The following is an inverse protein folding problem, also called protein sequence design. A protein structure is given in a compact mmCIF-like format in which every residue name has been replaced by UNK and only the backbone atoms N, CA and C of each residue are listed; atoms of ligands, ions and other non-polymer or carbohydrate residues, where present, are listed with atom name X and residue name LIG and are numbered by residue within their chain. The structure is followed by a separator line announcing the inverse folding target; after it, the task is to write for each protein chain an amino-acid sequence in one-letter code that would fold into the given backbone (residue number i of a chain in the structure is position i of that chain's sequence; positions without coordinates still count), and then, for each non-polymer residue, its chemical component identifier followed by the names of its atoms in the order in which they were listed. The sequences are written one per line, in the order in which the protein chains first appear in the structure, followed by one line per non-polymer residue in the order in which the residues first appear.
data_IF_906888909184
#
_entry.id   IF_906888909184
#
_cell.length_a   1.000
_cell.length_b   1.000
_cell.length_c   1.000
_cell.angle_alpha   90.00
_cell.angle_beta   90.00
_cell.angle_gamma   90.00
#
_symmetry.space_group_name_H-M   'P 1'
#
loop_
_entity.id
_entity.type
_entity.pdbx_description
1 polymer ?
#
# COMPACT_ATOMS: atom_id res chain seq x y z
N UNK A 1 -45.01 4.00 27.44
CA UNK A 1 -43.96 3.18 28.36
C UNK A 1 -43.28 2.20 27.49
N UNK A 2 -43.64 1.95 25.99
CA UNK A 2 -43.19 1.07 25.01
C UNK A 2 -42.02 1.58 23.96
N UNK A 3 -41.66 3.23 24.40
CA UNK A 3 -40.79 3.63 23.02
C UNK A 3 -39.60 3.90 23.86
N UNK A 4 -39.01 3.87 24.62
CA UNK A 4 -37.87 3.71 25.64
C UNK A 4 -37.11 2.25 25.69
N UNK A 5 -38.22 1.26 25.18
CA UNK A 5 -37.58 0.11 24.69
C UNK A 5 -36.83 -0.33 23.60
N UNK A 6 -37.88 0.69 22.57
CA UNK A 6 -36.92 0.25 21.24
C UNK A 6 -35.69 1.11 20.91
N UNK A 7 -34.85 2.23 21.40
CA UNK A 7 -34.36 3.02 21.25
C UNK A 7 -32.81 1.99 21.90
N UNK A 8 -33.00 1.20 22.84
CA UNK A 8 -32.48 0.83 23.71
C UNK A 8 -31.32 -0.49 23.04
N UNK A 9 -32.86 -0.76 21.90
CA UNK A 9 -32.19 -2.56 21.31
C UNK A 9 -31.45 -2.31 20.18
N UNK A 10 -31.25 -0.47 19.63
CA UNK A 10 -30.71 -0.18 18.28
C UNK A 10 -29.72 -0.06 18.55
N UNK A 11 -28.75 0.37 19.90
CA UNK A 11 -27.22 0.65 20.11
C UNK A 11 -27.11 -0.49 20.44
N UNK A 12 -27.31 -1.76 20.68
CA UNK A 12 -26.59 -3.12 21.26
C UNK A 12 -26.56 -3.77 19.74
N UNK A 13 -26.61 -3.74 18.85
CA UNK A 13 -26.25 -4.14 17.23
C UNK A 13 -24.72 -3.06 16.80
N UNK A 14 -24.41 -2.42 17.30
CA UNK A 14 -23.38 -1.66 16.97
C UNK A 14 -21.73 -2.43 17.95
N UNK A 15 -21.94 -3.35 17.96
CA UNK A 15 -20.66 -4.49 18.75
C UNK A 15 -19.77 -4.72 17.47
N UNK A 16 -18.50 -4.36 17.47
CA UNK A 16 -17.58 -3.99 16.73
C UNK A 16 -17.02 -6.06 17.67
N UNK A 17 -16.91 -6.99 16.41
CA UNK A 17 -16.45 -8.27 17.16
C UNK A 17 -15.00 -8.21 16.73
N UNK A 18 -14.32 -7.74 18.09
CA UNK A 18 -12.98 -7.87 18.10
C UNK A 18 -12.20 -9.28 18.36
N UNK A 19 -11.70 -10.10 17.44
CA UNK A 19 -10.96 -11.13 17.82
C UNK A 19 -9.30 -11.15 17.92
N UNK A 20 -8.36 -11.57 18.93
CA UNK A 20 -7.68 -11.52 19.34
C UNK A 20 -6.28 -11.71 18.10
N UNK A 21 -5.65 -10.93 17.52
CA UNK A 21 -4.43 -10.47 16.99
C UNK A 21 -3.06 -11.88 16.37
N UNK A 22 -3.63 -12.73 17.52
CA UNK A 22 -2.53 -13.53 17.28
C UNK A 22 -2.57 -14.82 16.50
N UNK A 23 -4.13 -14.25 15.71
CA UNK A 23 -4.09 -15.17 14.75
C UNK A 23 -5.10 -14.24 13.85
N UNK A 24 -5.03 -13.21 13.05
CA UNK A 24 -5.46 -12.10 12.21
C UNK A 24 -7.30 -12.18 11.69
N UNK A 25 -7.66 -12.26 12.71
CA UNK A 25 -9.10 -12.19 12.42
C UNK A 25 -9.67 -11.18 12.15
N UNK A 26 -10.47 -10.84 11.25
CA UNK A 26 -10.53 -9.52 10.49
C UNK A 26 -11.78 -8.56 11.82
N UNK A 27 -11.43 -7.20 11.85
CA UNK A 27 -11.85 -6.43 11.96
C UNK A 27 -13.37 -5.82 11.46
N UNK A 28 -14.48 -6.06 11.63
CA UNK A 28 -15.52 -5.88 10.47
C UNK A 28 -16.45 -4.65 11.41
N UNK A 29 -16.73 -3.61 10.50
CA UNK A 29 -17.11 -2.61 10.59
C UNK A 29 -18.64 -2.89 10.36
N UNK A 30 -19.65 -2.63 11.43
CA UNK A 30 -21.22 -2.40 11.21
C UNK A 30 -21.37 -2.04 10.23
N UNK A 31 -23.11 -2.03 9.81
CA UNK A 31 -23.63 -2.13 8.90
C UNK A 31 -23.93 -0.06 9.22
N UNK A 32 -24.55 0.25 10.57
CA UNK A 32 -24.44 1.64 10.89
C UNK A 32 -23.11 2.18 10.44
N UNK A 33 -21.78 1.74 10.93
CA UNK A 33 -20.65 2.49 10.42
C UNK A 33 -20.13 2.54 8.74
N UNK A 34 -20.59 1.49 7.72
CA UNK A 34 -20.41 1.35 6.92
C UNK A 34 -21.16 2.50 6.21
N UNK A 35 -22.31 2.84 6.81
CA UNK A 35 -23.16 3.86 5.53
C UNK A 35 -22.15 5.65 5.87
N UNK A 36 -21.53 5.50 6.98
CA UNK A 36 -20.77 6.43 7.15
C UNK A 36 -19.32 6.60 6.53
N UNK A 37 -18.94 5.06 6.48
CA UNK A 37 -17.62 5.21 5.61
C UNK A 37 -18.01 5.38 3.87
N UNK A 38 -18.75 5.25 3.35
CA UNK A 38 -19.43 5.63 1.90
C UNK A 38 -18.44 7.35 1.79
N UNK A 39 -17.51 7.65 1.73
CA UNK A 39 -16.55 8.85 1.13
C UNK A 39 -15.29 8.82 2.05
N UNK A 40 -15.56 7.92 2.85
CA UNK A 40 -14.35 7.68 3.49
C UNK A 40 -12.76 7.49 2.91
N UNK A 41 -11.93 8.46 3.11
CA UNK A 41 -10.58 7.70 2.53
C UNK A 41 -9.28 7.33 4.00
N UNK A 42 -9.03 6.06 3.35
CA UNK A 42 -8.42 5.47 4.18
C UNK A 42 -6.86 6.66 4.74
N UNK A 43 -6.27 6.87 5.97
CA UNK A 43 -5.86 7.22 6.44
C UNK A 43 -4.40 7.87 5.10
N UNK A 44 -4.04 6.30 5.03
CA UNK A 44 -3.09 6.06 3.66
C UNK A 44 -2.86 7.21 2.71
N UNK A 45 -4.35 7.30 1.56
CA UNK A 45 -4.51 8.48 0.93
C UNK A 45 -4.25 9.28 1.22
N UNK A 46 -4.77 9.95 2.30
CA UNK A 46 -3.96 11.73 2.99
C UNK A 46 -2.87 11.31 3.20
N UNK A 47 -2.05 10.59 3.75
CA UNK A 47 -0.70 10.76 4.24
C UNK A 47 -0.04 10.78 2.96
N UNK A 48 -0.32 10.10 1.80
CA UNK A 48 0.48 10.16 0.94
C UNK A 48 0.20 11.14 0.24
N UNK A 49 -0.69 11.96 0.29
CA UNK A 49 -1.15 13.00 -0.76
C UNK A 49 -2.14 13.00 -1.95
N UNK A 50 -2.35 11.39 -2.05
CA UNK A 50 -3.13 11.06 -3.03
C UNK A 50 -4.28 11.70 -3.27
N UNK A 51 -5.27 12.17 -2.30
CA UNK A 51 -6.13 13.13 -2.27
C UNK A 51 -6.26 14.14 -3.22
N UNK A 52 -4.85 14.96 -2.69
CA UNK A 52 -4.51 16.46 -3.42
C UNK A 52 -4.22 16.10 -5.29
N UNK A 53 -3.69 15.11 -5.29
CA UNK A 53 -3.34 14.88 -6.57
C UNK A 53 -4.73 14.35 -7.44
N UNK A 54 -5.19 13.58 -6.65
CA UNK A 54 -7.03 12.93 -7.42
C UNK A 54 -7.95 14.48 -7.72
N UNK A 55 -7.45 15.10 -6.88
CA UNK A 55 -8.33 16.47 -7.02
C UNK A 55 -7.87 17.56 -8.21
N UNK A 56 -6.64 17.41 -8.46
CA UNK A 56 -6.06 17.95 -8.94
C UNK A 56 -5.67 17.70 -10.79
N UNK A 57 -5.83 16.27 -10.65
CA UNK A 57 -6.24 15.87 -12.06
C UNK A 57 -7.41 15.79 -12.47
N UNK A 58 -8.69 15.40 -11.74
CA UNK A 58 -9.75 15.94 -11.77
C UNK A 58 -10.57 17.36 -12.37
N UNK A 59 -9.57 18.52 -12.50
CA UNK A 59 -9.80 19.89 -13.03
C UNK A 59 -9.19 19.63 -14.74
N UNK A 60 -8.67 18.39 -15.41
CA UNK A 60 -8.32 18.31 -16.53
C UNK A 60 -9.36 17.42 -16.88
N UNK A 61 -9.44 18.32 -18.19
CA UNK A 61 -9.92 17.47 -19.46
C UNK A 61 -9.86 16.51 -20.05
N UNK A 62 -10.51 15.46 -20.08
CA UNK A 62 -10.23 14.27 -20.66
C UNK A 62 -8.92 13.34 -20.57
N UNK A 63 -8.82 13.52 -18.85
CA UNK A 63 -8.05 12.19 -18.49
C UNK A 63 -8.32 10.60 -19.41
N UNK A 64 -7.23 9.86 -19.55
CA UNK A 64 -7.09 8.69 -20.23
C UNK A 64 -7.25 8.02 -19.35
N UNK A 65 -8.29 6.83 -19.77
CA UNK A 65 -8.62 5.72 -18.71
C UNK A 65 -6.82 4.67 -18.44
N UNK A 66 -7.10 4.55 -17.06
CA UNK A 66 -5.65 3.74 -16.72
C UNK A 66 -6.37 2.55 -16.24
N UNK A 67 -5.55 1.43 -16.98
CA UNK A 67 -6.02 0.03 -16.22
C UNK A 67 -4.73 -0.60 -15.41
N UNK A 68 -5.32 -1.20 -13.87
CA UNK A 68 -4.54 -1.57 -13.26
C UNK A 68 -4.97 -2.85 -12.76
N UNK A 69 -3.89 -4.32 -13.24
CA UNK A 69 -4.12 -5.46 -13.36
C UNK A 69 -3.98 -6.22 -11.91
N UNK A 70 -4.82 -6.96 -11.17
CA UNK A 70 -5.04 -7.02 -9.63
C UNK A 70 -4.61 -8.52 -9.32
N UNK A 71 -3.52 -8.77 -9.38
CA UNK A 71 -3.38 -10.21 -9.78
C UNK A 71 -3.60 -10.93 -7.91
N UNK A 72 -4.82 -11.96 -7.88
CA UNK A 72 -4.89 -12.02 -6.50
C UNK A 72 -6.36 -12.89 -6.46
N UNK A 73 -7.24 -12.62 -5.28
CA UNK A 73 -8.45 -13.95 -5.21
C UNK A 73 -9.38 -13.51 -5.94
N UNK A 74 -9.44 -12.47 -6.64
CA UNK A 74 -10.67 -11.80 -7.58
C UNK A 74 -11.22 -10.23 -6.99
N UNK A 75 -12.27 -9.81 -7.39
CA UNK A 75 -13.14 -8.85 -6.51
C UNK A 75 -14.46 -9.10 -6.71
N UNK A 76 -15.03 -8.77 -5.43
CA UNK A 76 -16.57 -8.91 -4.97
C UNK A 76 -17.55 -7.78 -5.47
N UNK A 77 -18.04 -7.84 -7.01
CA UNK A 77 -18.79 -7.15 -7.47
C UNK A 77 -19.94 -6.96 -6.97
N UNK A 78 -20.39 -7.29 -5.55
CA UNK A 78 -21.58 -7.22 -5.08
C UNK A 78 -21.13 -5.72 -3.97
N UNK A 79 -20.14 -5.51 -4.01
CA UNK A 79 -19.70 -4.43 -3.25
C UNK A 79 -19.81 -3.33 -3.61
N UNK A 80 -20.52 -1.79 -3.04
CA UNK A 80 -20.80 -1.12 -3.61
C UNK A 80 -19.24 0.20 -4.28
N UNK A 81 -18.56 0.18 -3.15
CA UNK A 81 -17.62 0.63 -3.53
C UNK A 81 -16.80 0.43 -4.72
N UNK A 82 -16.58 -0.62 -4.91
CA UNK A 82 -16.04 -1.48 -6.19
C UNK A 82 -17.33 -0.76 -7.64
N UNK A 83 -18.44 -0.22 -7.73
CA UNK A 83 -19.25 -0.26 -8.13
C UNK A 83 -18.80 0.30 -9.27
N UNK A 84 -18.67 0.38 -10.70
CA UNK A 84 -17.72 0.92 -11.81
C UNK A 84 -16.62 1.66 -11.47
N UNK A 85 -15.68 0.41 -10.73
CA UNK A 85 -14.33 0.70 -10.20
C UNK A 85 -12.93 0.14 -10.69
N UNK A 86 -14.29 -1.47 -11.64
CA UNK A 86 -13.65 -2.43 -12.25
C UNK A 86 -13.77 -2.68 -13.84
N UNK A 87 -12.51 -3.30 -14.43
CA UNK A 87 -13.57 -3.25 -15.91
C UNK A 87 -13.63 -4.88 -16.50
N UNK A 88 -14.32 -5.05 -17.45
CA UNK A 88 -15.09 -5.98 -17.78
C UNK A 88 -14.05 -6.87 -18.47
N UNK A 89 -13.29 -6.85 -18.92
CA UNK A 89 -11.94 -7.87 -18.49
C UNK A 89 -11.10 -8.61 -17.88
N UNK A 90 -11.71 -9.02 -16.74
CA UNK A 90 -11.35 -9.43 -15.62
C UNK A 90 -11.38 -11.33 -15.81
N UNK A 91 -10.81 -11.84 -15.55
CA UNK A 91 -10.21 -13.30 -15.46
C UNK A 91 -9.81 -14.50 -14.44
N UNK A 92 -10.62 -15.63 -14.53
CA UNK A 92 -10.19 -16.34 -13.63
C UNK A 92 -9.08 -17.59 -13.96
N UNK A 93 -7.59 -18.18 -13.45
CA UNK A 93 -7.46 -18.28 -13.62
C UNK A 93 -7.13 -19.71 -13.31
N UNK A 94 -8.13 -19.93 -12.29
CA UNK A 94 -7.99 -21.16 -11.68
C UNK A 94 -8.58 -22.28 -11.88
N UNK A 95 -10.14 -21.74 -12.62
CA UNK A 95 -10.90 -22.15 -13.48
C UNK A 95 -11.39 -22.03 -14.70
N UNK A 96 -10.35 -21.61 -15.43
CA UNK A 96 -10.38 -20.58 -16.84
C UNK A 96 -11.60 -20.57 -17.59
N UNK A 97 -11.72 -19.60 -16.81
CA UNK A 97 -13.15 -18.59 -17.08
C UNK A 97 -13.33 -16.92 -16.36
N UNK A 98 -14.70 -16.50 -16.73
CA UNK A 98 -14.51 -15.18 -16.15
C UNK A 98 -15.51 -14.88 -15.14
N UNK A 99 -15.63 -15.60 -14.16
CA UNK A 99 -15.93 -15.33 -12.91
C UNK A 99 -15.00 -15.24 -11.74
N UNK A 100 -14.78 -13.82 -11.61
CA UNK A 100 -13.82 -13.39 -11.03
C UNK A 100 -14.72 -12.82 -9.46
N UNK A 101 -15.95 -13.45 -8.68
CA UNK A 101 -15.85 -13.27 -7.77
C UNK A 101 -14.67 -14.08 -6.53
N UNK A 102 -15.16 -12.93 -5.49
CA UNK A 102 -13.69 -13.37 -5.02
C UNK A 102 -14.20 -14.30 -3.55
N UNK A 103 -13.76 -15.21 -3.58
CA UNK A 103 -14.17 -15.60 -1.81
C UNK A 103 -13.64 -15.72 -0.60
N UNK A 104 -11.99 -15.34 -1.11
CA UNK A 104 -11.52 -14.82 -0.02
C UNK A 104 -11.58 -13.45 0.41
N UNK A 105 -11.33 -12.30 -0.23
CA UNK A 105 -11.92 -10.96 -0.52
C UNK A 105 -11.07 -10.53 -0.06
N UNK A 106 -9.28 -10.96 0.09
CA UNK A 106 -8.09 -10.24 0.01
C UNK A 106 -8.11 -9.25 -1.13
N UNK A 107 -8.35 -9.60 -2.83
CA UNK A 107 -8.14 -8.98 -3.86
C UNK A 107 -9.22 -8.06 -4.21
N UNK A 108 -9.95 -8.01 -3.67
CA UNK A 108 -11.32 -7.40 -3.00
C UNK A 108 -11.05 -5.92 -2.22
N UNK A 109 -10.29 -5.88 -1.17
CA UNK A 109 -9.56 -5.14 -0.49
C UNK A 109 -8.60 -4.28 -1.21
N UNK A 110 -7.78 -5.45 -1.71
CA UNK A 110 -6.53 -4.42 -2.68
C UNK A 110 -7.41 -3.68 -3.78
N UNK A 111 -8.15 -4.05 -4.50
CA UNK A 111 -8.58 -3.49 -5.26
C UNK A 111 -9.76 -1.78 -4.82
N UNK A 112 -9.84 -2.24 -3.38
CA UNK A 112 -10.31 -1.20 -2.95
C UNK A 112 -9.70 0.03 -2.81
N UNK A 113 -8.62 -0.20 -1.79
CA UNK A 113 -7.34 0.66 -2.28
C UNK A 113 -7.39 1.57 -3.18
N UNK A 114 -6.45 0.45 -4.13
CA UNK A 114 -6.95 1.31 -5.42
C UNK A 114 -7.96 2.34 -5.50
N UNK A 115 -9.06 2.07 -5.80
CA UNK A 115 -10.29 2.83 -5.75
C UNK A 115 -10.26 3.82 -5.03
N UNK A 116 -10.24 3.37 -3.81
CA UNK A 116 -9.88 4.88 -2.90
C UNK A 116 -9.17 5.86 -3.19
N UNK A 117 -7.64 5.64 -3.91
CA UNK A 117 -6.83 6.29 -4.29
C UNK A 117 -7.22 6.87 -5.36
N UNK A 118 -7.80 6.47 -6.13
CA UNK A 118 -8.22 7.09 -7.41
C UNK A 118 -9.21 7.59 -8.34
N UNK A 119 -9.38 8.15 -9.06
CA UNK A 119 -10.37 8.85 -9.66
C UNK A 119 -11.20 7.76 -10.46
N UNK A 120 -12.70 8.38 -10.69
CA UNK A 120 -13.20 7.24 -11.75
C UNK A 120 -12.41 6.66 -13.47
N UNK A 121 -11.53 7.42 -13.62
CA UNK A 121 -10.53 6.76 -14.79
C UNK A 121 -9.98 5.90 -14.83
N UNK A 122 -9.31 5.37 -13.58
CA UNK A 122 -8.56 4.32 -12.87
C UNK A 122 -9.50 2.83 -12.87
N UNK A 123 -9.87 2.21 -13.74
CA UNK A 123 -10.42 1.33 -13.57
C UNK A 123 -9.26 -0.22 -12.94
N UNK A 124 -9.64 -1.08 -12.20
CA UNK A 124 -9.30 -2.51 -11.82
C UNK A 124 -9.93 -3.24 -12.40
N UNK A 125 -8.52 -4.20 -13.32
CA UNK A 125 -8.47 -5.34 -14.18
C UNK A 125 -8.69 -6.97 -12.95
N UNK A 126 -9.10 -7.70 -12.13
CA UNK A 126 -9.65 -8.46 -11.41
C UNK A 126 -8.52 -9.78 -12.57
N UNK A 127 -7.53 -10.31 -11.61
CA UNK A 127 -6.83 -11.38 -12.14
C UNK A 127 -7.01 -12.80 -10.93
N UNK A 128 -7.91 -13.60 -11.44
CA UNK A 128 -7.76 -14.37 -10.00
C UNK A 128 -6.88 -15.38 -10.26
N UNK A 129 -6.32 -15.48 -9.09
CA UNK A 129 -5.18 -16.96 -9.63
C UNK A 129 -5.08 -17.26 -7.55
N UNK A 130 -5.69 -16.50 -6.85
CA UNK A 130 -5.50 -17.63 -5.68
C UNK A 130 -7.25 -17.68 -5.16
N UNK A 131 -7.24 -19.01 -4.34
CA UNK A 131 -8.82 -19.46 -4.38
C UNK A 131 -9.02 -19.11 -2.66
N UNK A 132 -10.02 -19.82 -2.36
CA UNK A 132 -10.49 -19.46 -0.88
C UNK A 132 -9.28 -19.78 0.18
N UNK A 133 -8.51 -20.30 -0.06
CA UNK A 133 -7.37 -20.73 1.06
C UNK A 133 -6.50 -19.75 0.83
N UNK A 134 -6.56 -18.40 0.40
CA UNK A 134 -5.64 -17.86 -0.16
C UNK A 134 -3.97 -18.06 -0.63
N UNK A 135 -4.27 -19.14 -1.28
CA UNK A 135 -3.28 -19.59 -1.89
C UNK A 135 -3.11 -20.32 -3.61
N UNK A 136 -2.01 -19.99 -4.24
CA UNK A 136 -2.41 -19.84 -5.48
C UNK A 136 -0.82 -20.82 -6.55
N UNK A 137 -0.95 -21.10 -7.93
CA UNK A 137 -0.09 -21.75 -8.22
C UNK A 137 1.13 -20.40 -8.83
N UNK A 138 2.65 -19.82 -8.60
CA UNK A 138 2.90 -19.22 -9.80
C UNK A 138 2.99 -19.03 -11.08
N UNK A 139 2.73 -20.42 -11.84
CA UNK A 139 2.19 -20.69 -12.98
C UNK A 139 0.81 -19.83 -13.54
N UNK A 140 -0.15 -19.81 -12.77
CA UNK A 140 -1.35 -18.94 -13.19
C UNK A 140 -1.06 -17.45 -12.88
N UNK A 141 -0.14 -17.08 -11.62
CA UNK A 141 0.39 -15.76 -11.47
C UNK A 141 0.94 -15.51 -13.08
N UNK A 142 1.90 -16.13 -13.55
CA UNK A 142 2.85 -16.04 -14.80
C UNK A 142 1.81 -15.72 -15.95
N UNK A 143 0.62 -16.54 -16.05
CA UNK A 143 -0.32 -16.75 -16.90
C UNK A 143 -1.25 -15.38 -17.17
N UNK A 144 -1.29 -14.38 -15.55
CA UNK A 144 -2.02 -13.53 -15.36
C UNK A 144 -1.55 -12.63 -15.70
N UNK A 145 0.17 -12.41 -15.45
CA UNK A 145 0.94 -11.46 -15.72
C UNK A 145 0.84 -11.32 -17.69
N UNK A 146 1.01 -12.12 -18.37
CA UNK A 146 0.89 -12.03 -19.91
C UNK A 146 -0.28 -11.23 -20.02
N UNK A 147 -1.59 -12.19 -19.25
CA UNK A 147 -2.92 -11.57 -19.88
C UNK A 147 -3.39 -10.44 -19.80
N UNK A 148 -2.35 -9.55 -18.55
CA UNK A 148 -2.40 -8.25 -18.45
C UNK A 148 -1.82 -6.90 -18.91
N UNK A 149 -0.76 -7.92 -20.04
CA UNK A 149 0.38 -7.05 -21.21
C UNK A 149 -0.98 -7.40 -22.25
N UNK A 150 -1.31 -8.51 -22.62
CA UNK A 150 -2.71 -8.88 -24.00
C UNK A 150 -3.40 -7.60 -23.66
N UNK A 151 -3.82 -6.93 -22.78
CA UNK A 151 -4.85 -6.61 -22.21
C UNK A 151 -4.90 -4.92 -22.04
N UNK A 152 -3.60 -4.83 -22.34
CA UNK A 152 -3.45 -3.04 -22.13
C UNK A 152 -3.28 -2.38 -20.72
N UNK A 153 -2.46 -3.45 -19.52
CA UNK A 153 -2.39 -3.32 -18.39
C UNK A 153 -1.37 -1.77 -18.11
N UNK A 154 -1.77 -0.85 -17.44
CA UNK A 154 -0.78 0.40 -17.19
C UNK A 154 -0.03 0.31 -15.97
N UNK A 155 -0.58 -0.99 -14.98
CA UNK A 155 -0.12 -1.00 -13.45
C UNK A 155 -0.41 -2.48 -13.43
N UNK A 156 0.76 -3.16 -12.86
CA UNK A 156 0.50 -4.64 -12.38
C UNK A 156 0.60 -4.61 -11.18
N UNK A 157 -0.59 -4.91 -10.11
CA UNK A 157 0.10 -5.06 -8.48
C UNK A 157 -0.13 -6.43 -7.83
N UNK A 158 0.56 -7.05 -7.65
CA UNK A 158 0.89 -8.44 -7.19
C UNK A 158 1.07 -8.13 -5.39
N UNK A 159 0.05 -7.88 -4.69
CA UNK A 159 -0.14 -8.40 -2.93
C UNK A 159 -0.08 -9.67 -2.76
N UNK A 160 1.03 -10.19 -3.39
CA UNK A 160 1.55 -11.58 -3.25
C UNK A 160 3.10 -12.17 -2.76
N UNK A 161 3.43 -13.57 -2.60
CA UNK A 161 4.75 -13.52 -2.33
C UNK A 161 4.94 -15.30 -1.97
N UNK A 162 5.77 -15.51 -2.68
CA UNK A 162 6.58 -17.19 -2.41
C UNK A 162 7.85 -16.99 -1.69
N UNK A 163 8.19 -17.90 -0.96
CA UNK A 163 9.16 -18.06 -0.39
C UNK A 163 10.32 -18.93 -1.16
N UNK A 164 11.55 -18.09 -1.31
CA UNK A 164 12.61 -18.30 -2.21
C UNK A 164 14.01 -18.35 -1.28
N UNK A 165 14.43 -19.33 -0.58
CA UNK A 165 15.39 -19.10 -0.08
C UNK A 165 16.39 -19.96 -0.59
N UNK A 166 16.49 -20.23 -1.83
CA UNK A 166 17.40 -21.12 -2.28
C UNK A 166 17.56 -20.04 -3.50
N UNK A 167 17.06 -18.91 -3.97
CA UNK A 167 17.34 -17.51 -4.98
C UNK A 167 16.97 -19.14 -6.02
N UNK A 168 16.23 -19.56 -6.36
CA UNK A 168 16.12 -20.61 -7.64
C UNK A 168 14.65 -20.31 -8.70
N UNK A 169 13.72 -19.23 -7.98
CA UNK A 169 12.82 -19.23 -8.89
C UNK A 169 12.57 -18.26 -9.48
N UNK A 170 11.98 -18.29 -11.03
CA UNK A 170 12.27 -17.10 -12.11
C UNK A 170 11.37 -17.45 -13.38
N UNK A 171 10.32 -18.21 -12.56
CA UNK A 171 9.02 -18.53 -13.35
C UNK A 171 8.30 -16.96 -13.55
N UNK A 172 8.26 -16.16 -13.26
CA UNK A 172 7.70 -14.97 -13.38
C UNK A 172 8.79 -14.17 -13.91
N UNK A 173 10.01 -14.03 -14.14
CA UNK A 173 11.24 -13.32 -14.58
C UNK A 173 10.78 -12.49 -16.30
N UNK A 174 10.54 -13.62 -17.26
CA UNK A 174 9.93 -13.19 -18.40
C UNK A 174 8.92 -12.21 -18.09
N UNK A 175 8.11 -12.96 -18.02
CA UNK A 175 6.76 -11.99 -17.71
C UNK A 175 6.91 -10.47 -17.28
N UNK A 176 7.39 -10.38 -16.35
CA UNK A 176 7.96 -9.64 -15.40
C UNK A 176 9.08 -8.59 -16.07
N UNK A 177 9.81 -9.20 -16.88
CA UNK A 177 10.67 -7.86 -17.82
C UNK A 177 9.46 -7.27 -18.94
N UNK A 178 8.78 -8.73 -19.75
CA UNK A 178 8.00 -8.46 -20.59
C UNK A 178 7.06 -7.30 -20.88
N UNK A 179 6.31 -6.94 -19.50
CA UNK A 179 5.68 -5.99 -18.96
C UNK A 179 6.50 -4.86 -18.89
N UNK A 180 7.42 -4.83 -18.35
CA UNK A 180 8.20 -3.40 -17.48
C UNK A 180 8.97 -3.21 -18.94
N UNK A 181 9.41 -4.10 -20.20
CA UNK A 181 9.55 -3.41 -21.26
C UNK A 181 8.49 -2.57 -22.36
N UNK A 182 7.35 -3.09 -21.86
CA UNK A 182 5.91 -2.03 -22.59
C UNK A 182 5.30 -1.22 -21.78
N UNK A 183 6.59 -0.60 -21.10
CA UNK A 183 6.02 0.38 -19.81
C UNK A 183 4.88 0.33 -19.12
N UNK A 184 4.64 -1.01 -18.41
CA UNK A 184 4.03 -1.57 -17.61
C UNK A 184 4.77 -1.23 -16.29
N UNK A 185 3.58 -0.87 -15.22
CA UNK A 185 4.79 -0.40 -13.52
C UNK A 185 4.11 -1.99 -12.91
N UNK A 186 5.37 -2.30 -12.11
CA UNK A 186 5.10 -4.00 -11.65
C UNK A 186 5.29 -3.30 -10.31
N UNK A 187 4.41 -3.78 -9.15
CA UNK A 187 4.36 -3.59 -8.23
C UNK A 187 3.69 -4.56 -7.14
N UNK A 188 4.59 -5.19 -6.11
CA UNK A 188 4.68 -6.29 -5.20
C UNK A 188 4.62 -6.07 -3.99
N UNK A 189 3.95 -7.02 -3.45
CA UNK A 189 4.17 -6.77 -1.65
C UNK A 189 5.77 -7.37 -1.22
N UNK A 190 6.30 -6.74 -0.21
CA UNK A 190 7.84 -7.14 0.62
C UNK A 190 7.31 -8.94 1.23
N UNK A 191 6.39 -8.50 1.93
CA UNK A 191 5.62 -9.62 2.68
C UNK A 191 6.12 -9.34 4.15
N UNK A 192 5.20 -10.53 5.04
CA UNK A 192 4.66 -10.29 6.19
C UNK A 192 5.54 -11.11 6.84
N UNK A 193 6.84 -11.53 7.19
CA UNK A 193 7.17 -12.40 8.31
C UNK A 193 8.37 -12.01 9.09
N UNK A 194 8.52 -10.49 9.05
CA UNK A 194 9.61 -9.97 9.90
C UNK A 194 10.71 -10.22 9.24
N UNK A 195 10.97 -10.98 8.34
CA UNK A 195 12.78 -11.36 7.40
C UNK A 195 13.07 -10.44 5.72
N UNK A 196 14.06 -11.10 5.86
CA UNK A 196 14.85 -10.41 4.62
C UNK A 196 14.16 -10.77 3.24
N UNK A 197 13.62 -9.60 2.46
CA UNK A 197 13.26 -9.93 1.01
C UNK A 197 13.71 -10.23 0.07
N UNK A 198 15.25 -10.28 0.64
CA UNK A 198 16.29 -11.07 -0.57
C UNK A 198 15.24 -13.07 -0.64
N UNK A 199 14.67 -13.33 0.15
CA UNK A 199 14.24 -14.81 0.38
C UNK A 199 12.74 -14.79 -0.75
N UNK A 200 11.87 -13.85 -0.78
CA UNK A 200 11.01 -13.28 -1.23
C UNK A 200 10.79 -13.27 -2.56
N UNK A 201 9.84 -14.16 -3.60
CA UNK A 201 9.93 -13.97 -4.90
C UNK A 201 8.43 -13.37 -5.12
N UNK A 202 8.19 -12.67 -6.41
CA UNK A 202 8.60 -11.76 -7.09
C UNK A 202 9.59 -10.48 -6.31
N UNK A 203 9.46 -10.29 -4.68
CA UNK A 203 9.94 -9.03 -4.62
C UNK A 203 11.58 -8.75 -4.10
N UNK A 204 12.12 -10.01 -4.61
CA UNK A 204 13.59 -10.19 -4.76
C UNK A 204 14.25 -9.70 -5.95
N UNK A 205 13.52 -9.20 -7.24
CA UNK A 205 13.80 -8.85 -8.46
C UNK A 205 13.75 -7.10 -8.32
N UNK A 206 15.23 -6.99 -9.57
CA UNK A 206 15.08 -5.82 -9.68
C UNK A 206 14.23 -4.49 -10.31
N UNK A 207 13.25 -5.07 -11.45
CA UNK A 207 12.79 -4.77 -12.12
C UNK A 207 11.58 -4.53 -11.70
N UNK A 208 10.94 -4.99 -10.48
CA UNK A 208 9.70 -4.78 -9.36
C UNK A 208 9.89 -3.51 -8.38
N UNK A 209 8.71 -2.47 -8.03
CA UNK A 209 8.49 -1.75 -7.39
C UNK A 209 8.33 -2.80 -5.81
N UNK A 210 9.22 -3.12 -4.93
CA UNK A 210 8.55 -3.81 -3.37
C UNK A 210 8.22 -2.68 -2.75
N UNK A 211 7.20 -3.05 -1.89
CA UNK A 211 6.70 -2.38 -0.80
C UNK A 211 6.81 -2.92 0.60
N UNK A 212 7.25 -2.13 1.32
CA UNK A 212 7.02 -2.36 2.54
C UNK A 212 6.01 -1.65 3.53
N UNK A 213 5.49 -1.73 4.66
CA UNK A 213 4.19 -1.03 5.42
C UNK A 213 5.26 -0.51 6.59
N UNK A 214 4.21 0.40 6.43
CA UNK A 214 4.01 1.53 7.82
C UNK A 214 3.02 1.57 8.55
N UNK A 215 3.10 1.75 9.49
CA UNK A 215 1.28 2.61 10.79
C UNK A 215 1.86 4.72 10.24
N UNK A 216 0.44 4.89 10.69
CA UNK A 216 0.65 5.99 11.06
C UNK A 216 1.13 7.05 11.39
N UNK A 217 2.43 6.85 11.89
CA UNK A 217 3.43 7.15 12.54
C UNK A 217 4.78 6.98 11.84
N UNK A 218 4.95 6.56 10.82
CA UNK A 218 6.14 5.82 9.96
C UNK A 218 6.84 5.07 10.24
N UNK A 219 6.61 4.52 11.40
CA UNK A 219 7.11 3.41 11.51
C UNK A 219 7.03 1.87 11.12
N UNK A 220 7.90 1.47 10.83
CA UNK A 220 8.30 -0.09 10.14
C UNK A 220 6.77 -1.01 10.73
N UNK A 221 5.88 -1.66 10.34
CA UNK A 221 5.24 -2.67 11.03
C UNK A 221 5.56 -3.73 11.03
N UNK A 222 5.28 -4.29 12.39
CA UNK A 222 6.21 -5.44 13.44
C UNK A 222 7.01 -6.48 12.32
N UNK A 223 5.70 -6.71 11.75
CA UNK A 223 5.70 -8.31 10.63
C UNK A 223 6.22 -8.07 9.33
N UNK A 224 6.63 -6.66 9.36
CA UNK A 224 6.71 -6.29 7.25
C UNK A 224 8.35 -6.73 7.42
N UNK A 225 8.18 -7.33 6.17
CA UNK A 225 9.85 -7.92 5.39
C UNK A 225 10.17 -6.27 4.91
N UNK A 226 11.68 -6.35 5.49
CA UNK A 226 12.99 -5.01 4.69
C UNK A 226 13.59 -5.75 3.92
N UNK A 227 14.50 -5.05 3.77
CA UNK A 227 16.04 -5.55 2.65
C UNK A 227 16.06 -4.66 1.60
N UNK A 228 17.62 -4.80 0.98
CA UNK A 228 18.51 -4.55 -0.01
C UNK A 228 16.93 -3.89 -1.36
N UNK A 229 16.02 -4.86 -1.68
CA UNK A 229 15.15 -4.56 -2.38
C UNK A 229 14.09 -4.03 -2.10
N UNK A 230 13.72 -3.12 -0.87
CA UNK A 230 12.55 -2.59 -0.67
C UNK A 230 12.25 -1.41 -1.51
N UNK A 231 11.73 -1.01 -2.16
CA UNK A 231 11.91 0.69 -1.88
C UNK A 231 11.42 1.13 -1.58
N UNK A 232 10.06 1.06 -1.29
CA UNK A 232 9.49 2.27 -0.63
C UNK A 232 8.30 1.63 0.61
N UNK A 233 8.36 2.35 1.36
CA UNK A 233 7.78 2.20 2.50
C UNK A 233 5.99 2.84 3.13
N UNK A 234 5.32 2.47 2.52
CA UNK A 234 4.16 3.21 3.01
C UNK A 234 2.89 2.84 3.51
N UNK A 235 1.37 3.02 3.71
CA UNK A 235 0.81 2.47 4.57
C UNK A 235 -0.12 1.41 3.92
N UNK A 236 0.28 0.42 5.57
CA UNK A 236 0.05 -0.72 6.07
C UNK A 236 -0.69 -1.31 6.89
N UNK A 237 -0.78 -0.36 7.71
CA UNK A 237 -0.99 -1.05 9.14
C UNK A 237 -2.49 -0.16 9.66
N UNK A 238 -3.76 -0.55 9.75
CA UNK A 238 -4.74 -0.52 10.20
C UNK A 238 -5.55 0.51 9.17
N UNK A 239 -5.51 -0.60 7.90
CA UNK A 239 -5.91 0.35 6.60
C UNK A 239 -7.46 -0.72 6.73
N UNK A 240 -8.33 0.73 6.30
CA UNK A 240 -9.45 0.66 6.02
C UNK A 240 -9.75 -0.11 4.64
N UNK A 241 -10.68 -1.03 4.07
CA UNK A 241 -10.81 -1.52 3.07
C UNK A 241 -12.20 -1.99 2.61
N UNK A 242 -12.61 -2.02 1.09
CA UNK A 242 -13.84 -2.62 1.06
C UNK A 242 -13.49 -4.63 1.48
N UNK A 243 -14.66 -5.07 2.11
CA UNK A 243 -14.45 -6.23 2.69
C UNK A 243 -16.46 -7.53 2.63
N UNK A 244 -16.42 -8.29 1.72
CA UNK A 244 -17.96 -8.48 1.58
C UNK A 244 -18.45 -7.25 0.97
N UNK A 245 -19.88 -6.92 1.70
CA UNK A 245 -20.39 -5.81 1.67
C UNK A 245 -20.33 -4.88 2.35
N UNK A 246 -19.22 -4.82 3.21
CA UNK A 246 -18.75 -4.02 4.34
C UNK A 246 -17.36 -3.71 3.85
N UNK A 247 -16.87 -2.51 5.25
CA UNK A 247 -15.78 -2.30 5.06
C UNK A 247 -14.97 -2.83 6.14
N UNK A 248 -13.44 -3.30 6.14
CA UNK A 248 -12.78 -4.06 7.26
C UNK A 248 -11.52 -3.31 7.59
N UNK A 249 -10.78 -3.45 8.69
CA UNK A 249 -9.42 -2.77 8.89
C UNK A 249 -8.81 -3.77 8.91
N UNK A 250 -7.63 -3.63 7.90
CA UNK A 250 -6.44 -4.89 8.24
C UNK A 250 -5.38 -4.50 8.36
N UNK A 251 -3.77 -5.11 8.13
CA UNK A 251 -2.87 -4.66 8.52
C UNK A 251 -1.86 -5.75 7.19
N UNK A 252 -0.94 -5.12 6.69
CA UNK A 252 -0.14 -6.14 5.75
C UNK A 252 0.63 -5.16 4.40
N UNK A 253 1.96 -5.70 4.62
CA UNK A 253 2.82 -5.09 3.12
C UNK A 253 1.71 -5.42 1.83
N UNK A 254 0.87 -6.06 1.76
CA UNK A 254 -0.44 -6.69 0.66
C UNK A 254 -1.37 -5.48 0.83
N UNK A 255 -1.60 -4.47 1.79
CA UNK A 255 -2.04 -3.68 1.41
C UNK A 255 -1.38 -1.85 1.33
N UNK A 256 0.13 -2.30 1.76
CA UNK A 256 0.52 -0.95 1.35
C UNK A 256 0.74 -1.27 -0.13
N UNK A 257 1.20 -2.10 -0.78
CA UNK A 257 1.68 -2.27 -2.46
C UNK A 257 0.31 -1.55 -3.58
N UNK A 258 -1.26 -1.83 -3.12
CA UNK A 258 -1.84 -1.17 -3.88
C UNK A 258 -2.06 0.27 -3.92
N UNK A 259 -1.53 1.33 -2.37
CA UNK A 259 -0.84 2.63 -2.56
C UNK A 259 0.02 2.60 -3.38
N UNK A 260 1.24 2.05 -3.80
CA UNK A 260 2.25 2.35 -4.51
C UNK A 260 1.40 2.54 -6.51
N UNK A 261 0.61 1.42 -6.56
CA UNK A 261 0.07 0.64 -7.52
C UNK A 261 -0.92 2.35 -7.92
N UNK A 262 -1.65 2.54 -7.06
CA UNK A 262 -2.24 3.91 -7.12
C UNK A 262 -1.89 4.68 -7.49
N UNK A 263 -0.47 5.66 -6.65
CA UNK A 263 0.52 6.30 -6.87
C UNK A 263 0.97 6.20 -8.65
N UNK A 264 1.22 5.04 -9.18
CA UNK A 264 1.78 5.21 -10.31
C UNK A 264 0.00 5.45 -11.19
N UNK A 265 -0.60 4.74 -10.77
CA UNK A 265 -1.99 4.83 -11.86
C UNK A 265 -2.40 6.31 -11.62
N UNK A 266 -2.24 7.12 -10.85
CA UNK A 266 -2.48 8.65 -10.97
C UNK A 266 -1.41 9.35 -11.35
N UNK A 267 -0.03 9.03 -12.01
CA UNK A 267 0.97 9.51 -13.21
C UNK A 267 0.67 9.34 -13.62
N UNK A 268 0.02 7.91 -14.39
CA UNK A 268 -0.17 7.29 -15.46
C UNK A 268 -1.35 8.38 -16.34
N UNK A 269 -2.59 8.60 -15.21
CA UNK A 269 -3.37 9.41 -15.93
C UNK A 269 -2.86 10.92 -15.90
N UNK A 270 -1.99 11.56 -15.28
CA UNK A 270 -1.81 12.37 -15.74
C UNK A 270 -0.77 12.51 -17.27
N UNK A 271 0.54 11.06 -17.22
CA UNK A 271 0.74 10.87 -18.55
C UNK A 271 1.20 9.83 -18.85
N UNK A 272 0.27 8.99 -19.81
CA UNK A 272 -0.02 8.20 -20.05
C UNK A 272 1.06 6.98 -20.74
N UNK A 273 2.13 8.06 -21.17
CA UNK A 273 3.68 7.39 -21.73
C UNK A 273 4.08 7.14 -20.44
N UNK A 274 4.53 7.12 -19.59
CA UNK A 274 5.37 6.80 -18.60
C UNK A 274 5.66 5.90 -18.48
N UNK A 275 6.97 5.45 -18.44
CA UNK A 275 7.48 4.01 -18.26
C UNK A 275 7.73 3.44 -16.68
N UNK A 276 8.01 2.38 -16.42
CA UNK A 276 8.29 1.99 -15.11
C UNK A 276 9.53 3.17 -14.47
N UNK A 277 10.72 3.34 -15.20
CA UNK A 277 11.79 3.94 -14.29
C UNK A 277 11.17 5.42 -14.48
N UNK A 278 10.60 6.22 -15.19
CA UNK A 278 10.26 7.21 -15.00
C UNK A 278 9.47 7.47 -14.02
N UNK A 279 8.35 6.71 -13.66
CA UNK A 279 7.45 6.60 -12.16
C UNK A 279 8.12 6.60 -11.81
N UNK A 280 8.92 5.80 -10.72
CA UNK A 280 9.79 5.38 -9.95
C UNK A 280 10.76 6.94 -9.67
N UNK A 281 11.14 7.46 -10.52
CA UNK A 281 12.45 8.64 -10.64
C UNK A 281 11.20 9.73 -9.71
N UNK A 282 9.84 9.84 -10.43
CA UNK A 282 9.20 10.98 -9.98
C UNK A 282 8.59 10.73 -8.92
N UNK A 283 8.11 9.37 -7.77
CA UNK A 283 7.94 8.50 -6.69
C UNK A 283 9.37 9.16 -5.95
N UNK A 284 10.30 8.98 -6.04
CA UNK A 284 11.79 9.15 -5.70
C UNK A 284 11.66 10.36 -5.09
N UNK A 285 11.53 11.13 -6.04
CA UNK A 285 11.79 12.91 -5.88
C UNK A 285 10.87 13.54 -5.01
N UNK A 286 9.14 12.69 -5.15
CA UNK A 286 8.08 13.17 -3.94
C UNK A 286 7.95 12.36 -2.71
N UNK A 287 9.47 11.62 -2.55
CA UNK A 287 9.42 10.91 -1.43
C UNK A 287 9.49 11.72 0.12
N UNK A 288 9.09 11.62 1.30
CA UNK A 288 9.58 11.54 2.13
C UNK A 288 10.92 10.50 3.07
N UNK A 289 11.97 11.49 3.31
CA UNK A 289 12.89 10.31 3.22
C UNK A 289 13.20 9.50 4.87
N UNK A 290 12.67 8.60 5.29
CA UNK A 290 12.31 8.29 6.79
C UNK A 290 13.67 7.17 6.93
N UNK A 291 13.88 7.02 8.05
CA UNK A 291 14.78 6.20 8.80
C UNK A 291 16.26 6.82 8.44
N UNK A 292 17.40 6.10 8.38
CA UNK A 292 18.81 6.55 7.70
C UNK A 292 18.51 7.57 6.27
N UNK A 293 19.67 8.60 6.67
CA UNK A 293 19.20 9.40 5.49
C UNK A 293 19.87 8.68 3.96
N UNK A 294 18.81 9.24 2.79
CA UNK A 294 18.94 8.43 1.33
C UNK A 294 18.20 6.88 1.47
N UNK A 295 18.64 6.51 0.42
CA UNK A 295 18.21 5.04 0.62
C UNK A 295 18.76 4.18 1.54
N UNK A 296 17.87 3.63 2.33
CA UNK A 296 18.30 2.08 3.13
C UNK A 296 17.15 0.86 3.23
N UNK A 297 17.65 0.48 4.17
CA UNK A 297 16.91 -1.43 3.84
C UNK A 297 15.39 -1.84 4.43
N UNK A 298 15.49 -0.78 5.15
CA UNK A 298 14.20 -0.41 6.30
C UNK A 298 13.04 0.33 5.71
N UNK A 299 13.22 1.20 4.63
CA UNK A 299 12.17 1.91 4.06
C UNK A 299 12.44 2.62 2.68
N UNK A 300 13.49 1.67 2.07
CA UNK A 300 14.07 1.63 0.52
C UNK A 300 14.27 3.64 0.76
N UNK A 301 13.58 4.16 -0.21
CA UNK A 301 13.54 5.88 -0.25
C UNK A 301 12.53 6.43 0.03
N UNK A 302 11.90 5.83 1.05
CA UNK A 302 10.43 6.70 2.66
C UNK A 302 9.61 6.06 1.73
N UNK A 303 8.78 7.23 2.33
CA UNK A 303 7.37 7.19 1.98
C UNK A 303 6.77 8.38 0.79
N UNK A 304 6.19 8.17 0.25
CA UNK A 304 5.64 8.79 -1.47
C UNK A 304 4.68 9.70 -0.97
N UNK A 305 5.14 11.14 -0.94
CA UNK A 305 4.13 12.00 -1.12
C UNK A 305 3.82 13.02 -1.84
N UNK A 306 2.50 12.86 -2.68
CA UNK A 306 2.48 13.31 -4.04
C UNK A 306 1.65 14.27 -3.63
N UNK A 307 1.18 14.93 -2.70
CA UNK A 307 0.41 16.40 -2.02
C UNK A 307 0.99 17.35 -2.90
N UNK A 308 2.58 17.85 -3.58
CA UNK A 308 2.98 18.53 -3.88
C UNK A 308 3.29 18.93 -5.39
N UNK A 309 2.91 17.62 -6.45
CA UNK A 309 3.01 17.13 -7.45
C UNK A 309 2.38 18.27 -8.48
N UNK A 310 3.02 18.70 -9.15
CA UNK A 310 2.40 19.63 -10.17
C UNK A 310 1.99 19.03 -11.71
N UNK A 311 0.59 18.97 -11.85
CA UNK A 311 -0.21 18.30 -12.95
C UNK A 311 -0.05 19.17 -13.90
N UNK A 312 0.71 20.31 -13.85
CA UNK A 312 1.02 21.80 -14.53
C UNK A 312 2.87 21.23 -15.36
N UNK A 313 3.43 20.60 -14.82
CA UNK A 313 4.24 20.46 -15.32
C UNK A 313 4.37 19.92 -16.98
N UNK A 314 5.20 20.14 -17.90
CA UNK A 314 5.74 19.79 -18.52
C UNK A 314 6.06 17.81 -18.21
N UNK A 315 5.02 16.71 -18.81
CA UNK A 315 5.53 15.29 -18.73
C UNK A 315 7.02 15.02 -19.70
N UNK A 316 7.75 14.06 -18.97
CA UNK A 316 9.17 13.82 -19.51
C UNK A 316 8.42 13.08 -20.88
N UNK A 317 9.70 13.47 -22.47
CA UNK A 317 9.20 12.59 -23.11
C UNK A 317 9.14 11.05 -23.12
N UNK A 318 8.23 10.72 -24.25
CA UNK A 318 8.81 9.31 -24.17
C UNK A 318 10.06 8.68 -24.44
N UNK A 319 9.96 7.28 -24.03
CA UNK A 319 11.33 6.50 -24.09
C UNK A 319 11.21 5.91 -25.59
N UNK A 320 11.94 5.85 -27.05
CA UNK A 320 12.40 5.65 -28.04
C UNK A 320 12.78 4.58 -27.82
N UNK A 321 12.13 3.06 -27.88
CA UNK A 321 13.45 1.98 -28.21
C UNK A 321 14.42 2.16 -29.49
N UNK A 322 15.58 1.75 -28.96
CA UNK A 322 16.60 2.12 -30.10
C UNK A 322 16.06 1.12 -31.43
N UNK A 323 16.27 1.72 -32.35
CA UNK A 323 15.76 0.68 -33.70
C UNK A 323 16.62 -0.50 -33.83
N UNK A 324 16.24 -1.35 -34.12
CA UNK A 324 17.08 -2.55 -33.96
C UNK A 324 18.28 -2.24 -34.88
N UNK A 325 19.70 -2.13 -34.37
CA UNK A 325 20.72 -2.08 -35.10
C UNK A 325 20.79 -2.85 -36.51
N UNK A 326 20.80 -2.73 -37.33
CA UNK A 326 20.82 -3.69 -38.91
C UNK A 326 22.60 -3.38 -38.91
N UNK A 327 23.22 -4.02 -37.74
CA UNK A 327 24.54 -4.32 -37.88
C UNK A 327 25.09 -5.81 -38.42
N UNK A 328 25.60 -5.64 -39.93
CA UNK A 328 25.96 -7.43 -40.53
C UNK A 328 26.82 -8.35 -39.19
N UNK A 329 26.00 -9.78 -39.28
CA UNK A 329 26.77 -10.14 -38.31
C UNK A 329 28.43 -10.58 -38.77
N UNK A 330 29.10 -10.33 -38.07
CA UNK A 330 30.99 -10.46 -38.66
C UNK A 330 30.62 -12.05 -37.87
N UNK A 331 30.73 -13.43 -38.78
CA UNK A 331 31.31 -14.66 -38.64
C UNK A 331 32.87 -14.45 -37.80
N UNK A 332 32.21 -15.44 -36.57
CA UNK A 332 33.19 -15.54 -35.16
C UNK A 332 34.07 -16.47 -35.55
N UNK A 333 35.50 -16.55 -35.95
CA UNK A 333 36.33 -17.20 -36.17
C UNK A 333 36.71 -17.77 -35.13
N UNK A 334 36.50 -19.00 -34.59
CA UNK A 334 37.26 -19.25 -33.15
C UNK A 334 38.66 -19.67 -33.38
N UNK A 335 39.65 -19.01 -32.37
CA UNK A 335 40.72 -19.26 -31.98
C UNK A 335 40.65 -19.47 -30.44
N UNK A 336 41.68 -20.59 -29.87
CA UNK A 336 41.68 -21.06 -28.51
C UNK A 336 42.30 -20.22 -27.54
N UNK A 337 41.66 -20.62 -26.39
CA UNK A 337 41.97 -20.15 -24.92
C UNK A 337 43.10 -20.78 -24.06
N UNK A 338 43.90 -19.37 -23.84
CA UNK A 338 45.10 -20.16 -23.29
C UNK A 338 44.55 -19.14 -21.90
N UNK A 339 45.15 -20.62 -20.85
CA UNK A 339 44.46 -19.47 -19.29
C UNK A 339 45.98 -18.84 -18.73
N UNK A 340 46.16 -17.84 -18.05
CA UNK A 340 46.95 -17.83 -17.09
C UNK A 340 46.32 -17.60 -15.57
N UNK A 341 47.40 -18.43 -14.90
CA UNK A 341 47.62 -18.75 -13.59
C UNK A 341 47.59 -17.06 -12.89
N UNK A 342 47.51 -17.22 -11.56
CA UNK A 342 47.04 -16.31 -10.20
C UNK A 342 48.31 -16.20 -9.75
N UNK A 343 48.71 -15.05 -9.00
CA UNK A 343 49.42 -14.62 -7.87
C UNK A 343 48.29 -13.84 -6.57
N UNK A 344 48.38 -14.50 -5.61
CA UNK A 344 47.99 -14.01 -4.20
C UNK A 344 48.87 -13.13 -3.83
N UNK A 345 48.30 -12.20 -2.90
CA UNK A 345 48.93 -11.06 -2.43
C UNK A 345 48.38 -10.65 -1.00
N UNK A 346 48.78 -10.58 0.28
CA UNK A 346 48.02 -10.45 1.44
C UNK A 346 47.33 -8.95 1.80
N UNK A 347 47.17 -9.05 2.99
CA UNK A 347 46.37 -8.00 3.21
C UNK A 347 47.30 -6.82 3.90
N UNK A 348 46.59 -5.55 3.48
CA UNK A 348 47.49 -4.40 4.63
C UNK A 348 46.43 -4.02 5.28
N UNK A 349 46.90 -4.53 6.58
CA UNK A 349 46.33 -3.30 7.89
C UNK A 349 46.48 -1.32 7.66
N UNK A 350 45.31 -0.72 7.80
CA UNK A 350 45.41 0.30 8.33
C UNK A 350 44.88 1.10 9.70
N UNK A 351 45.61 1.48 10.44
CA UNK A 351 44.63 1.92 11.38
C UNK A 351 44.29 3.29 11.46
N UNK A 352 43.14 3.35 12.26
CA UNK A 352 42.58 4.30 12.01
C UNK A 352 42.95 5.15 13.63
N UNK A 353 43.02 6.58 12.98
CA UNK A 353 43.18 7.42 13.91
C UNK A 353 41.81 8.02 14.89
N UNK A 354 41.37 8.32 15.74
CA UNK A 354 40.03 8.90 16.32
C UNK A 354 40.07 10.88 15.60
N UNK A 355 38.52 11.17 14.64
CA UNK A 355 38.47 12.49 14.85
C UNK A 355 37.65 12.82 15.76
N UNK A 356 37.60 14.10 16.13
CA UNK A 356 37.12 14.36 17.17
C UNK A 356 35.23 15.15 16.80
N UNK A 357 34.70 14.63 17.98
CA UNK A 357 33.22 15.14 17.46
C UNK A 357 32.83 16.76 17.19
N UNK A 358 31.72 16.96 16.63
CA UNK A 358 31.70 18.85 16.56
C UNK A 358 30.50 18.49 17.74
N UNK A 359 30.86 20.08 18.69
CA UNK A 359 29.62 19.54 19.25
C UNK A 359 28.47 20.79 18.68
N UNK A 360 27.06 19.94 18.53
CA UNK A 360 25.53 20.37 18.59
C UNK A 360 25.41 21.62 19.08
N UNK A 361 25.09 22.81 18.93
CA UNK A 361 24.50 23.92 19.44
C UNK A 361 23.00 23.59 19.47
N UNK A 362 22.38 24.13 20.64
CA UNK A 362 20.86 23.36 20.40
C UNK A 362 20.04 24.05 19.94
N UNK A 363 19.63 23.50 19.13
CA UNK A 363 18.58 23.81 18.20
C UNK A 363 17.52 24.32 18.89
N UNK A 364 16.15 25.45 18.95
CA UNK A 364 14.78 25.48 19.96
C UNK A 364 14.07 24.51 19.28
N UNK A 365 13.70 23.23 19.87
CA UNK A 365 12.40 22.54 19.41
C UNK A 365 11.12 23.53 18.71
N UNK A 366 10.53 23.64 18.06
CA UNK A 366 8.97 23.95 17.99
C UNK A 366 8.01 23.72 18.56
N UNK A 367 7.42 24.48 19.84
CA UNK A 367 6.31 24.44 20.48
C UNK A 367 5.59 23.13 19.94
N UNK A 368 5.42 22.35 20.94
CA UNK A 368 4.48 20.74 20.05
C UNK A 368 3.18 21.62 20.01
N UNK A 369 2.72 21.03 18.39
CA UNK A 369 1.02 21.40 18.17
C UNK A 369 0.38 21.04 19.02
N UNK A 370 -1.08 21.75 19.28
CA UNK A 370 -1.88 21.41 20.55
C UNK A 370 -2.37 19.67 19.88
N UNK A 371 -2.59 19.04 21.06
CA UNK A 371 -3.39 18.05 20.26
C UNK A 371 -4.77 18.15 20.68
N UNK A 372 -5.02 17.40 19.08
CA UNK A 372 -6.88 17.44 18.78
C UNK A 372 -7.25 16.19 19.84
N UNK A 373 -8.30 16.45 20.61
CA UNK A 373 -8.65 15.61 21.30
C UNK A 373 -9.72 14.77 20.02
N UNK A 374 -10.01 13.32 20.28
CA UNK A 374 -10.50 12.32 19.65
C UNK A 374 -9.85 12.01 18.44
N UNK A 375 -8.78 13.10 17.91
CA UNK A 375 -7.30 11.95 16.72
C UNK A 375 -6.51 11.66 17.78
N UNK A 376 -6.83 10.34 16.83
CA UNK A 376 -6.03 9.47 17.81
C UNK A 376 -4.56 8.74 17.08
N UNK A 377 -5.22 9.01 15.99
CA UNK A 377 -4.00 8.66 14.34
C UNK A 377 -3.05 9.59 14.02
N UNK A 378 -3.54 10.95 15.46
CA UNK A 378 -2.78 12.45 14.27
C UNK A 378 -2.78 12.67 13.00
N UNK A 379 -3.97 12.39 11.98
CA UNK A 379 -4.16 12.59 10.50
C UNK A 379 -4.63 14.38 10.86
N UNK A 380 -4.66 14.82 12.11
CA UNK A 380 -5.42 16.19 11.77
C UNK A 380 -6.84 16.39 11.76
N UNK A 381 -7.57 14.93 11.81
CA UNK A 381 -9.10 15.25 11.42
C UNK A 381 -9.74 14.13 12.67
N UNK A 382 -10.86 14.04 13.64
CA UNK A 382 -11.14 13.31 14.28
C UNK A 382 -12.95 12.09 12.82
N UNK A 383 -12.74 11.30 13.30
CA UNK A 383 -13.12 10.48 12.34
C UNK A 383 -13.35 9.13 12.85
N UNK A 384 -13.80 8.25 11.92
CA UNK A 384 -14.26 6.75 12.12
C UNK A 384 -12.83 5.80 12.89
N UNK A 385 -11.88 6.60 12.17
CA UNK A 385 -10.55 5.55 12.46
C UNK A 385 -10.18 5.48 13.87
N UNK A 386 -9.98 6.96 14.11
CA UNK A 386 -9.76 7.08 16.00
C UNK A 386 -10.69 6.03 16.96
N UNK A 387 -12.37 6.06 16.19
CA UNK A 387 -12.95 5.41 17.22
C UNK A 387 -12.61 4.01 16.48
N UNK A 388 -12.07 3.25 15.73
CA UNK A 388 -11.52 2.08 15.71
C UNK A 388 -10.29 1.47 16.26
N UNK A 389 -9.23 2.84 16.40
CA UNK A 389 -8.01 2.66 16.75
C UNK A 389 -8.40 2.53 18.50
N UNK A 390 -9.18 3.15 19.11
CA UNK A 390 -9.89 3.79 20.51
C UNK A 390 -10.50 2.12 21.14
N UNK A 391 -11.17 1.39 19.82
CA UNK A 391 -11.63 0.13 20.06
C UNK A 391 -10.50 -0.96 20.15
N UNK A 392 -9.24 -1.05 19.46
CA UNK A 392 -8.54 -1.96 19.28
C UNK A 392 -7.59 -1.53 20.08
N UNK A 393 -7.59 -0.35 21.46
CA UNK A 393 -6.83 -0.57 22.09
C UNK A 393 -7.75 -0.71 23.75
N UNK A 394 -8.86 -0.77 23.84
CA UNK A 394 -9.88 -1.28 24.70
C UNK A 394 -10.12 -2.74 24.88
N UNK A 395 -9.25 -3.60 23.67
CA UNK A 395 -9.70 -4.94 23.69
C UNK A 395 -8.24 -5.63 23.39
N UNK A 396 -7.01 -4.68 24.12
CA UNK A 396 -5.50 -5.22 23.91
C UNK A 396 -5.32 -5.82 23.06
N UNK A 397 -5.62 -4.94 21.59
CA UNK A 397 -5.08 -5.31 19.76
C UNK A 397 -4.87 -4.47 19.32
N UNK A 398 -4.39 -3.50 20.17
CA UNK A 398 -3.61 -1.77 20.09
C UNK A 398 -2.51 -1.44 21.11
N UNK A 399 -1.69 -1.24 20.95
CA UNK A 399 -0.70 -0.18 22.14
C UNK A 399 -0.70 1.21 21.94
N UNK A 400 -1.31 2.17 22.51
CA UNK A 400 -0.78 3.78 22.49
C UNK A 400 0.32 4.27 23.58
N UNK A 401 0.88 5.31 22.61
CA UNK A 401 1.61 5.99 23.81
C UNK A 401 0.87 6.98 24.55
N UNK A 402 1.73 7.89 25.35
CA UNK A 402 1.16 8.77 26.16
C UNK A 402 0.56 9.92 25.41
N UNK A 403 0.72 9.94 24.12
CA UNK A 403 -0.08 10.99 23.78
C UNK A 403 -1.17 10.61 22.81
N UNK A 404 -1.22 9.11 22.55
CA UNK A 404 -2.90 8.76 22.37
C UNK A 404 -3.66 8.36 22.79
N UNK A 405 -3.02 8.00 24.08
CA UNK A 405 -4.12 7.84 25.50
C UNK A 405 -4.43 9.23 26.13
N UNK A 406 -3.84 10.20 25.59
CA UNK A 406 -4.51 12.12 25.98
C UNK A 406 -5.70 12.10 24.98
N UNK A 407 -5.52 11.21 23.95
CA UNK A 407 -6.39 12.12 22.61
C UNK A 407 -7.76 11.17 22.95
N UNK A 408 -7.56 9.58 23.33
CA UNK A 408 -8.32 8.80 23.16
C UNK A 408 -9.30 9.24 24.18
N UNK A 409 -9.43 9.42 25.65
CA UNK A 409 -9.80 9.58 26.33
C UNK A 409 -10.83 10.87 26.66
N UNK A 410 -11.40 10.33 25.50
CA UNK A 410 -12.77 12.26 25.20
C UNK A 410 -13.83 11.97 25.93
N UNK A 411 -14.30 11.44 26.88
CA UNK A 411 -15.08 11.56 28.06
C UNK A 411 -14.25 11.70 29.39
N UNK A 412 -12.77 12.15 29.51
CA UNK A 412 -12.19 12.21 30.27
C UNK A 412 -12.67 11.81 32.05
N UNK A 413 -12.99 10.30 32.18
CA UNK A 413 -12.97 9.58 33.00
C UNK A 413 -11.57 8.58 33.22
N UNK A 414 -10.45 9.03 32.68
CA UNK A 414 -8.86 8.33 33.19
C UNK A 414 -9.00 6.76 32.21
N UNK A 415 -9.69 6.14 31.97
CA UNK A 415 -10.37 5.20 31.34
C UNK A 415 -9.93 5.32 29.75
N UNK A 416 -9.95 4.25 29.07
CA UNK A 416 -9.81 4.37 27.24
C UNK A 416 -10.25 2.72 27.46
N UNK A 417 -11.42 3.37 26.93
CA UNK A 417 -13.20 2.08 26.33
C UNK A 417 -14.13 2.26 25.41
N UNK A 418 -14.40 1.41 25.01
CA UNK A 418 -15.87 1.45 24.57
C UNK A 418 -16.23 2.42 24.56
N UNK A 419 -16.35 3.29 25.88
CA UNK A 419 -17.50 4.41 25.66
C UNK A 419 -16.80 5.46 24.76
N UNK A 420 -15.09 6.09 24.97
CA UNK A 420 -14.53 6.86 24.30
C UNK A 420 -14.99 6.66 22.73
N UNK A 421 -14.80 5.17 22.50
CA UNK A 421 -15.09 4.77 20.77
C UNK A 421 -16.39 5.80 20.20
N UNK A 422 -17.84 5.66 20.94
CA UNK A 422 -18.62 5.83 20.99
C UNK A 422 -18.60 7.33 21.20
N UNK A 423 -18.50 7.59 22.16
CA UNK A 423 -18.33 9.37 22.08
C UNK A 423 -17.55 10.00 20.56
N UNK A 424 -16.34 9.38 20.18
CA UNK A 424 -15.72 9.66 18.79
C UNK A 424 -16.69 9.30 17.57
N UNK A 425 -17.59 8.52 18.01
CA UNK A 425 -18.52 8.10 16.36
C UNK A 425 -19.60 8.97 16.57
N UNK A 426 -20.14 9.32 17.88
CA UNK A 426 -21.21 10.30 18.28
C UNK A 426 -20.77 11.78 17.21
N UNK A 427 -19.79 12.36 17.87
CA UNK A 427 -18.78 12.96 17.12
C UNK A 427 -18.79 13.28 16.18
N UNK A 428 -18.13 12.32 14.98
CA UNK A 428 -18.11 11.92 13.87
C UNK A 428 -19.65 12.21 13.11
N UNK A 429 -20.59 11.48 13.75
CA UNK A 429 -21.81 11.60 13.13
C UNK A 429 -22.69 12.66 13.51
N UNK A 430 -22.18 13.65 14.26
CA UNK A 430 -22.84 15.17 14.01
C UNK A 430 -23.75 15.10 15.44
N UNK A 431 -23.76 13.95 16.04
CA UNK A 431 -24.68 13.97 17.55
C UNK A 431 -24.61 14.69 18.79
N UNK A 432 -22.75 14.54 18.85
CA UNK A 432 -22.49 15.60 19.46
C UNK A 432 -21.47 16.62 19.03
N UNK A 433 -21.34 17.78 19.41
CA UNK A 433 -20.52 18.85 18.79
C UNK A 433 -19.04 19.03 19.55
N UNK A 434 -19.18 18.79 20.73
CA UNK A 434 -18.02 18.93 21.49
C UNK A 434 -18.05 17.79 22.27
N UNK A 435 -16.37 16.98 22.58
CA UNK A 435 -16.06 16.31 23.81
C UNK A 435 -16.06 16.73 25.40
N UNK A 436 -15.95 16.20 26.02
CA UNK A 436 -15.67 16.39 27.84
C UNK A 436 -14.89 16.92 27.68
N UNK A 437 -14.05 16.38 27.41
CA UNK A 437 -12.17 16.01 27.69
C UNK A 437 -12.02 17.62 26.60
N UNK A 438 -11.31 18.54 27.33
CA UNK A 438 -10.45 20.04 26.86
C UNK A 438 -9.50 20.07 25.85
N UNK A 439 -9.14 20.18 25.17
CA UNK A 439 -7.80 20.38 24.56
C UNK A 439 -6.47 21.47 25.35
#
# INVERSE_FOLDING_TARGET
MKIKALLTAAILSAVIVIAPFAKSEPVFVTESLNNYALGYMSWGVKHMGLDVLQKNLEKKDNLPEVKVAVIDSGINTDNKYLKNRYSNDGYNFLDNNTDINDTQYHGTMVSGIIADCTSSNVKVMPLKVNGESGSGKLSDVNRAIYYAIEHNADVINMSLSAVDSKHTLTILDDAIDEAVSKGIVVVVAAGNQASDTADRYPANKDNVLTITSVDSSDKIAENANTGADVDFALPGVLILAPYKRLMMVDSGTSLAAPHAAAAAALLKSWCKHLNQDQVVDILKQYSVDLGAKGFDNTYGWGMINLSKFNVNATPPEPVTEPEPSTEPTEEVTTAPVTEPTEPVTEPVETTVEPTTEPTVEPTTEPAPEPILIGDVNFDGTVDVMDAVMVQLYATDNASFDDTQKYAADVNDDGNIDVLDAMDIQKFVSSKITEFKKKS
#
